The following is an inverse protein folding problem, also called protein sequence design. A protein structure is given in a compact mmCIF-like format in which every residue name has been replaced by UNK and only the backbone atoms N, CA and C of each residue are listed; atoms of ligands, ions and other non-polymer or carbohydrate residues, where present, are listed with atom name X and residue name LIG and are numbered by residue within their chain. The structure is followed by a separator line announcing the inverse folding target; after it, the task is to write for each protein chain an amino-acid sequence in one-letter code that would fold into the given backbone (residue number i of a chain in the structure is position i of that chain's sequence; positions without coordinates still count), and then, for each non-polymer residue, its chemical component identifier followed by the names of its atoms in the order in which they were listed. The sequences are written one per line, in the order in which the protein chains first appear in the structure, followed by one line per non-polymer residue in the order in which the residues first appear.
data_IF_121654792175
#
_entry.id   IF_121654792175
#
_cell.length_a   1.000
_cell.length_b   1.000
_cell.length_c   1.000
_cell.angle_alpha   90.00
_cell.angle_beta   90.00
_cell.angle_gamma   90.00
#
_symmetry.space_group_name_H-M   'P 1'
#
loop_
_entity.id
_entity.type
_entity.pdbx_description
1 polymer ?
#
# COMPACT_ATOMS: atom_id res chain seq x y z
N UNK A 1 26.19 -2.27 -2.91
CA UNK A 1 25.18 -3.46 -4.07
C UNK A 1 24.99 -2.96 -5.24
N UNK A 2 25.20 -1.42 -5.69
CA UNK A 2 25.06 -1.09 -6.70
C UNK A 2 25.48 -1.42 -8.08
N UNK A 3 27.03 -2.06 -7.82
CA UNK A 3 27.85 -2.86 -9.05
C UNK A 3 27.48 -4.27 -9.01
N UNK A 4 27.46 -4.97 -8.38
CA UNK A 4 26.39 -6.06 -8.23
C UNK A 4 24.66 -6.10 -9.02
N UNK A 5 24.38 -4.68 -8.78
CA UNK A 5 23.05 -5.29 -9.69
C UNK A 5 23.43 -4.50 -11.05
N UNK A 6 23.95 -3.50 -11.11
CA UNK A 6 24.64 -3.21 -12.75
C UNK A 6 25.10 -4.39 -13.15
N UNK A 7 26.00 -5.28 -12.92
CA UNK A 7 25.83 -6.34 -13.91
C UNK A 7 25.02 -7.29 -13.77
N UNK A 8 24.17 -7.59 -12.65
CA UNK A 8 23.01 -8.75 -13.19
C UNK A 8 22.21 -7.60 -13.78
N UNK A 9 22.01 -6.69 -13.90
CA UNK A 9 21.26 -5.60 -14.41
C UNK A 9 21.29 -5.37 -16.50
N UNK A 10 22.99 -5.65 -16.59
CA UNK A 10 23.53 -6.10 -18.05
C UNK A 10 23.38 -7.23 -18.44
N UNK A 11 22.81 -8.00 -17.98
CA UNK A 11 22.57 -9.73 -18.87
C UNK A 11 21.48 -9.06 -19.78
N UNK A 12 21.61 -10.08 -21.01
CA UNK A 12 21.27 -10.08 -22.17
C UNK A 12 19.84 -9.45 -21.96
N UNK A 13 18.98 -10.94 -21.23
CA UNK A 13 17.39 -11.22 -21.01
C UNK A 13 16.94 -9.70 -19.57
N UNK A 14 17.46 -9.00 -19.02
CA UNK A 14 16.93 -7.82 -18.29
C UNK A 14 17.17 -7.02 -19.26
N UNK A 15 17.67 -6.81 -20.40
CA UNK A 15 17.94 -5.73 -21.55
C UNK A 15 16.75 -5.73 -22.03
N UNK A 16 16.13 -6.99 -22.46
CA UNK A 16 14.86 -7.06 -23.38
C UNK A 16 13.70 -6.91 -22.65
N UNK A 17 13.62 -7.29 -21.44
CA UNK A 17 12.83 -7.22 -20.56
C UNK A 17 12.67 -5.77 -20.28
N UNK A 18 13.56 -4.68 -20.46
CA UNK A 18 13.61 -3.30 -19.86
C UNK A 18 12.95 -2.61 -21.27
N UNK A 19 13.65 -3.17 -22.47
CA UNK A 19 12.94 -3.29 -23.70
C UNK A 19 11.36 -2.98 -23.66
N UNK A 20 11.32 -4.31 -23.47
CA UNK A 20 9.70 -4.70 -23.70
C UNK A 20 8.70 -3.27 -22.62
N UNK A 21 9.42 -3.22 -21.31
CA UNK A 21 8.32 -2.48 -20.33
C UNK A 21 8.49 -0.90 -21.00
N UNK A 22 9.76 -0.56 -21.71
CA UNK A 22 9.52 0.66 -22.38
C UNK A 22 9.01 0.91 -23.58
N UNK A 23 8.85 -0.28 -24.44
CA UNK A 23 7.64 -0.65 -25.39
C UNK A 23 6.16 -0.54 -25.14
N UNK A 24 5.98 -0.52 -23.97
CA UNK A 24 5.01 -0.35 -23.14
C UNK A 24 3.81 -1.64 -23.68
N UNK A 25 4.77 -2.85 -23.55
CA UNK A 25 4.02 -4.34 -24.06
C UNK A 25 3.46 -4.79 -22.87
N UNK A 26 1.97 -5.18 -22.94
CA UNK A 26 1.18 -5.58 -21.57
C UNK A 26 0.33 -6.73 -22.09
N UNK A 27 -0.06 -7.88 -21.33
CA UNK A 27 0.91 -8.45 -20.34
C UNK A 27 1.88 -8.98 -20.76
N UNK A 28 3.09 -9.14 -19.74
CA UNK A 28 4.61 -9.20 -19.82
C UNK A 28 4.51 -10.71 -18.84
N UNK A 29 4.98 -11.69 -19.10
CA UNK A 29 4.92 -12.62 -17.93
C UNK A 29 6.26 -13.58 -17.91
N UNK A 30 7.07 -13.30 -16.48
CA UNK A 30 8.00 -13.32 -16.40
C UNK A 30 8.28 -14.82 -14.98
N UNK A 31 8.68 -15.97 -15.95
CA UNK A 31 8.34 -16.94 -14.92
C UNK A 31 9.17 -17.91 -14.63
N UNK A 32 9.93 -18.43 -14.23
CA UNK A 32 10.81 -19.49 -13.44
C UNK A 32 11.67 -18.67 -12.44
N UNK A 33 11.40 -17.55 -11.60
CA UNK A 33 12.14 -16.94 -10.78
C UNK A 33 11.63 -17.32 -9.35
N UNK A 34 13.01 -17.01 -8.37
CA UNK A 34 12.83 -17.17 -7.13
C UNK A 34 12.00 -16.26 -6.51
N UNK A 35 11.85 -15.86 -4.77
CA UNK A 35 11.34 -14.71 -4.38
C UNK A 35 12.59 -13.21 -4.51
N UNK A 36 13.89 -14.10 -4.46
CA UNK A 36 14.82 -12.87 -4.72
C UNK A 36 14.84 -12.87 -6.10
N UNK A 37 14.64 -13.18 -7.17
CA UNK A 37 14.56 -13.12 -8.39
C UNK A 37 13.70 -11.94 -9.12
N UNK A 38 12.61 -12.31 -8.05
CA UNK A 38 11.03 -11.37 -8.21
C UNK A 38 11.35 -9.68 -7.81
N UNK A 39 12.15 -9.72 -6.35
CA UNK A 39 12.78 -8.29 -5.88
C UNK A 39 13.88 -7.82 -7.12
N UNK A 40 14.56 -8.75 -7.36
CA UNK A 40 15.74 -8.28 -7.84
C UNK A 40 15.10 -7.44 -9.42
N UNK A 41 14.14 -7.79 -9.92
CA UNK A 41 13.77 -7.91 -11.57
C UNK A 41 12.71 -6.29 -11.20
N UNK A 42 11.90 -6.16 -9.79
CA UNK A 42 11.43 -4.85 -9.72
C UNK A 42 12.65 -3.99 -9.21
N UNK A 43 13.57 -4.26 -8.58
CA UNK A 43 14.29 -3.14 -8.11
C UNK A 43 15.12 -2.74 -9.30
N UNK A 44 14.86 -3.77 -10.37
CA UNK A 44 15.74 -3.20 -11.58
C UNK A 44 15.17 -2.33 -13.04
N UNK A 45 13.74 -3.05 -12.86
CA UNK A 45 13.04 -2.37 -14.01
C UNK A 45 12.03 -1.58 -14.02
N UNK A 46 11.93 -0.56 -12.63
CA UNK A 46 11.06 0.22 -12.75
C UNK A 46 11.83 1.36 -13.47
N UNK A 47 10.38 1.47 -14.43
CA UNK A 47 10.77 2.29 -16.31
C UNK A 47 10.82 3.93 -15.66
N UNK A 48 10.14 4.45 -14.65
CA UNK A 48 10.43 5.88 -14.36
C UNK A 48 11.00 6.14 -13.13
N UNK A 49 11.46 6.94 -12.37
CA UNK A 49 11.94 7.59 -10.99
C UNK A 49 10.72 8.10 -10.50
N UNK A 50 9.79 8.87 -11.42
CA UNK A 50 9.27 9.79 -11.16
C UNK A 50 7.70 9.56 -11.42
N UNK A 51 7.43 8.05 -11.29
CA UNK A 51 5.94 7.17 -10.90
C UNK A 51 5.81 6.82 -10.33
N UNK A 52 4.58 6.14 -9.71
CA UNK A 52 4.39 5.05 -9.07
C UNK A 52 3.98 3.70 -9.12
N UNK A 53 4.42 2.95 -9.23
CA UNK A 53 4.26 1.32 -9.52
C UNK A 53 3.43 0.81 -8.23
N UNK A 54 2.93 -0.27 -8.58
CA UNK A 54 2.06 -0.88 -7.83
C UNK A 54 2.55 -2.40 -7.94
N UNK A 55 2.66 -3.43 -6.89
CA UNK A 55 2.43 -4.73 -6.60
C UNK A 55 1.38 -5.32 -6.02
N UNK A 56 0.59 -6.20 -6.52
CA UNK A 56 -0.67 -6.87 -6.42
C UNK A 56 0.20 -8.31 -6.21
N UNK A 57 -0.29 -8.93 -4.52
CA UNK A 57 0.24 -10.06 -4.07
C UNK A 57 -1.02 -10.60 -3.34
N UNK A 58 -0.85 -11.97 -2.92
CA UNK A 58 -2.19 -12.61 -2.37
C UNK A 58 -2.65 -12.24 -1.18
N UNK A 59 -1.71 -11.97 0.17
CA UNK A 59 -1.87 -11.66 1.00
C UNK A 59 -0.86 -10.67 1.89
N UNK A 60 -0.94 -10.13 3.28
CA UNK A 60 -0.61 -9.04 3.70
C UNK A 60 0.74 -9.74 3.79
N UNK A 61 0.91 -11.03 4.65
CA UNK A 61 2.46 -11.53 5.22
C UNK A 61 3.23 -11.59 3.77
N UNK A 62 3.17 -11.92 2.71
CA UNK A 62 3.40 -11.80 1.22
C UNK A 62 3.79 -9.53 1.20
N UNK A 63 2.98 -9.31 1.09
CA UNK A 63 3.40 -7.91 1.01
C UNK A 63 4.02 -7.46 1.64
N UNK A 64 4.25 -7.51 3.59
CA UNK A 64 5.14 -7.40 4.16
C UNK A 64 6.81 -7.58 3.72
N UNK A 65 6.57 -8.67 3.26
CA UNK A 65 8.24 -9.57 3.05
C UNK A 65 8.61 -9.11 1.96
N UNK A 66 7.90 -8.66 0.90
CA UNK A 66 8.14 -8.18 -0.46
C UNK A 66 8.95 -6.67 -0.43
N UNK A 67 8.26 -5.53 0.53
CA UNK A 67 8.48 -4.37 1.29
C UNK A 67 9.88 -4.19 1.84
N UNK A 68 10.02 -5.64 3.08
CA UNK A 68 11.36 -5.98 3.90
C UNK A 68 12.43 -6.01 2.19
N UNK A 69 11.61 -6.78 1.51
CA UNK A 69 12.89 -7.33 0.27
C UNK A 69 13.62 -6.03 -0.46
N UNK A 70 12.23 -5.01 -0.43
CA UNK A 70 12.29 -4.41 -1.73
C UNK A 70 13.44 -3.17 -1.34
N UNK A 71 13.54 -2.76 0.47
CA UNK A 71 13.88 -2.08 1.00
C UNK A 71 15.55 -2.15 0.83
N UNK A 72 15.81 -3.29 0.31
CA UNK A 72 17.23 -3.53 -0.67
C UNK A 72 17.76 -2.78 -1.71
N UNK A 73 16.78 -2.36 -2.32
CA UNK A 73 16.92 -1.82 -3.86
C UNK A 73 16.34 -0.16 -3.58
N UNK A 74 15.12 0.12 -2.96
CA UNK A 74 14.52 1.37 -3.16
C UNK A 74 14.80 1.89 -1.59
N UNK A 75 14.77 3.05 -1.50
CA UNK A 75 14.55 3.61 -0.26
C UNK A 75 13.56 3.50 0.88
N UNK A 76 13.36 2.88 1.75
CA UNK A 76 12.48 2.34 2.87
C UNK A 76 10.85 3.77 2.40
N UNK A 77 11.51 5.02 2.63
CA UNK A 77 10.26 6.12 2.12
C UNK A 77 9.96 6.19 0.76
N UNK A 78 10.78 5.37 -0.03
CA UNK A 78 10.14 5.26 -1.47
C UNK A 78 8.63 4.33 -1.41
N UNK A 79 8.88 3.21 -0.70
CA UNK A 79 7.72 2.11 -0.73
C UNK A 79 6.73 2.22 0.39
N UNK A 80 5.24 1.69 0.06
CA UNK A 80 4.26 1.91 0.74
C UNK A 80 3.26 1.07 0.63
N UNK A 81 3.06 0.64 1.70
CA UNK A 81 1.83 -0.91 1.90
C UNK A 81 0.55 0.26 2.15
N UNK A 82 -0.32 -0.57 0.96
CA UNK A 82 -1.84 -0.13 0.78
C UNK A 82 -2.92 -1.03 1.15
N UNK A 83 -3.23 -1.35 2.43
CA UNK A 83 -3.58 -2.45 3.26
C UNK A 83 -5.33 -2.68 2.28
N UNK A 84 -5.82 -3.86 3.27
CA UNK A 84 -7.61 -3.71 3.31
C UNK A 84 -8.25 -3.02 4.05
N UNK A 85 -9.33 -2.41 3.76
CA UNK A 85 -9.92 -1.67 4.50
C UNK A 85 -10.91 -3.07 5.30
N UNK A 86 -10.77 -2.81 6.90
CA UNK A 86 -12.41 -3.24 7.93
C UNK A 86 -13.45 -2.89 7.34
N UNK A 87 -14.26 -3.70 7.02
CA UNK A 87 -15.36 -3.57 6.81
C UNK A 87 -16.47 -3.96 7.93
N UNK A 88 -16.64 -3.20 9.08
CA UNK A 88 -17.00 -3.32 9.98
C UNK A 88 -19.29 -4.05 9.75
N UNK A 89 -19.48 -4.98 10.62
CA UNK A 89 -20.57 -5.36 10.15
C UNK A 89 -21.26 -5.80 11.33
N UNK A 90 -20.87 -5.27 12.80
CA UNK A 90 -21.46 -5.51 13.85
C UNK A 90 -20.99 -3.96 14.69
N UNK A 91 -21.75 -3.46 15.24
CA UNK A 91 -21.59 -2.06 16.10
C UNK A 91 -20.32 -2.51 17.43
N UNK A 92 -20.61 -3.01 17.85
CA UNK A 92 -19.04 -3.52 19.05
C UNK A 92 -17.75 -4.05 18.54
N UNK A 93 -17.62 -4.05 17.69
CA UNK A 93 -15.78 -4.29 17.17
C UNK A 93 -15.26 -2.86 17.55
N UNK A 94 -13.76 -2.95 18.40
CA UNK A 94 -13.30 -1.96 18.62
C UNK A 94 -12.67 -1.78 17.22
N UNK A 95 -12.69 -0.44 16.41
CA UNK A 95 -11.79 -0.66 15.32
C UNK A 95 -10.63 -0.17 15.42
N UNK A 96 -9.30 -1.02 14.80
CA UNK A 96 -8.33 -0.61 14.59
C UNK A 96 -7.99 0.45 13.85
N UNK A 97 -7.78 1.98 15.12
CA UNK A 97 -7.16 2.72 14.46
C UNK A 97 -6.00 3.06 13.44
N UNK A 98 -5.37 2.19 13.51
CA UNK A 98 -3.70 1.93 12.69
C UNK A 98 -4.02 1.51 11.28
N UNK A 99 -4.90 0.79 10.68
CA UNK A 99 -5.45 0.12 9.43
C UNK A 99 -5.50 1.65 8.58
N UNK A 100 -6.79 2.21 9.25
CA UNK A 100 -6.91 3.72 8.58
C UNK A 100 -5.98 4.75 8.20
N UNK A 101 -5.06 5.10 9.31
CA UNK A 101 -3.48 5.59 9.00
C UNK A 101 -2.80 5.04 7.76
N UNK A 102 -2.60 4.14 7.91
CA UNK A 102 -1.90 3.26 7.37
C UNK A 102 -2.14 3.58 5.47
N UNK A 103 -3.89 3.14 5.57
CA UNK A 103 -3.88 3.48 4.12
C UNK A 103 -3.99 5.40 3.93
N UNK A 104 -4.46 6.12 4.87
CA UNK A 104 -4.30 7.46 4.22
C UNK A 104 -2.95 8.07 3.92
N UNK A 105 -2.06 7.35 5.05
CA UNK A 105 -0.89 7.94 4.95
C UNK A 105 -0.01 7.34 3.56
N UNK A 106 -0.27 5.98 2.87
CA UNK A 106 0.17 5.79 1.82
C UNK A 106 -0.90 6.60 0.71
N UNK A 107 -2.28 6.73 0.56
CA UNK A 107 -3.22 7.63 -0.45
C UNK A 107 -1.88 9.30 -0.75
N UNK A 108 -1.80 9.57 0.96
CA UNK A 108 -1.32 11.19 1.17
C UNK A 108 -0.12 11.00 0.36
N UNK A 109 0.84 9.93 0.58
CA UNK A 109 2.20 10.54 0.06
C UNK A 109 2.15 10.01 -1.32
N UNK A 110 1.22 9.44 -2.56
CA UNK A 110 0.68 8.84 -3.28
C UNK A 110 0.69 9.77 -4.33
N UNK A 111 -0.30 10.77 -4.03
CA UNK A 111 -0.73 12.23 -3.78
C UNK A 111 0.14 12.99 -4.11
N UNK A 112 1.04 13.50 -3.19
CA UNK A 112 2.57 14.16 -2.76
C UNK A 112 3.71 13.76 -4.01
N UNK A 113 3.57 12.81 -4.75
CA UNK A 113 4.35 11.99 -5.31
C UNK A 113 5.65 11.33 -4.42
N UNK A 114 5.59 11.26 -3.55
CA UNK A 114 6.86 10.77 -2.71
C UNK A 114 7.12 9.46 -2.45
N UNK A 115 5.98 8.55 -2.93
CA UNK A 115 6.60 6.90 -3.30
C UNK A 115 6.07 6.87 -4.27
N UNK A 116 7.22 5.65 -4.63
CA UNK A 116 7.80 5.08 -5.95
C UNK A 116 6.90 3.74 -6.14
N UNK A 117 6.73 3.08 -5.04
CA UNK A 117 6.29 1.47 -5.04
C UNK A 117 5.43 1.30 -3.95
N UNK A 118 4.20 1.11 -4.40
CA UNK A 118 3.11 0.25 -3.12
C UNK A 118 2.82 -0.75 -3.56
N UNK A 119 2.71 -1.63 -2.40
CA UNK A 119 2.69 -2.81 -2.30
C UNK A 119 1.20 -2.87 -1.78
N UNK A 120 0.46 -3.55 -2.42
CA UNK A 120 -0.59 -4.25 -1.94
C UNK A 120 -1.32 -5.38 -1.77
N UNK A 121 -2.30 -5.68 -1.23
CA UNK A 121 -3.33 -6.95 -1.91
C UNK A 121 -3.99 -7.50 -2.50
N UNK A 122 -4.66 -8.11 -3.85
CA UNK A 122 -5.54 -8.66 -4.63
C UNK A 122 -7.11 -7.83 -3.41
N UNK A 123 -7.24 -8.20 -2.03
CA UNK A 123 -8.39 -7.93 -1.58
C UNK A 123 -8.76 -6.24 -1.25
N UNK A 124 -7.62 -5.67 -1.02
CA UNK A 124 -7.89 -4.04 -1.14
C UNK A 124 -7.85 -3.41 -2.11
N UNK A 125 -7.78 -4.26 -3.49
CA UNK A 125 -8.27 -3.80 -5.06
C UNK A 125 -9.63 -3.90 -5.40
N UNK A 126 -9.89 -5.09 -4.73
CA UNK A 126 -11.50 -5.69 -4.78
C UNK A 126 -12.39 -4.74 -4.19
N UNK A 127 -11.96 -3.79 -2.89
CA UNK A 127 -12.70 -3.08 -2.24
C UNK A 127 -12.93 -1.76 -2.98
N UNK A 128 -14.27 -1.15 -3.10
CA UNK A 128 -14.81 0.39 -2.86
C UNK A 128 -14.73 1.10 -1.80
N UNK A 129 -14.01 2.82 -2.52
CA UNK A 129 -13.30 3.72 -1.66
C UNK A 129 -13.74 5.20 -2.01
N UNK A 130 -13.27 6.34 -1.15
CA UNK A 130 -13.76 7.78 -1.45
C UNK A 130 -13.62 8.08 -2.92
N UNK A 131 -13.88 8.47 -3.98
CA UNK A 131 -13.44 9.30 -5.26
C UNK A 131 -12.02 10.05 -4.51
N UNK A 132 -10.95 9.98 -5.84
CA UNK A 132 -9.40 10.73 -5.57
C UNK A 132 -9.91 12.34 -5.81
N UNK A 133 -10.66 12.42 -6.85
CA UNK A 133 -11.08 13.91 -6.62
C UNK A 133 -12.00 14.10 -5.72
N UNK A 134 -12.96 14.06 -4.51
CA UNK A 134 -13.59 13.74 -3.70
C UNK A 134 -12.53 14.30 -2.84
N UNK A 135 -11.69 13.49 -2.53
CA UNK A 135 -10.55 13.50 -1.39
C UNK A 135 -9.63 14.28 -1.25
N UNK A 136 -9.08 14.52 -2.65
CA UNK A 136 -8.04 15.87 -2.77
C UNK A 136 -8.87 17.29 -2.99
N UNK A 137 -10.23 17.63 -2.83
CA UNK A 137 -10.66 18.31 -3.36
C UNK A 137 -10.31 19.90 -2.81
N UNK A 138 -10.17 19.28 -1.06
CA UNK A 138 -9.99 21.02 -0.28
C UNK A 138 -8.49 20.57 0.10
N UNK A 139 -7.65 20.12 -0.75
CA UNK A 139 -5.84 19.80 -0.10
C UNK A 139 -5.93 21.76 0.87
N UNK A 140 -5.10 21.83 1.54
CA UNK A 140 -4.67 23.08 2.53
C UNK A 140 -3.37 23.43 1.97
N UNK A 141 -2.50 24.39 1.95
CA UNK A 141 -1.20 24.82 1.05
C UNK A 141 -0.86 25.67 1.97
N UNK A 142 -0.03 25.91 3.00
CA UNK A 142 0.83 27.25 3.51
C UNK A 142 2.24 27.11 3.02
N UNK A 143 2.42 28.74 2.86
CA UNK A 143 3.49 29.24 2.50
C UNK A 143 3.71 30.39 3.22
N UNK A 144 4.90 30.46 3.42
CA UNK A 144 5.87 31.84 3.57
C UNK A 144 5.41 33.46 3.60
N UNK A 145 4.88 34.21 4.62
CA UNK A 145 4.26 35.61 3.63
C UNK A 145 2.77 35.62 3.14
N UNK A 146 2.20 33.76 2.91
CA UNK A 146 1.34 34.25 2.28
C UNK A 146 0.21 34.69 3.07
N UNK A 147 -1.09 35.12 2.98
CA UNK A 147 -2.28 35.30 3.50
C UNK A 147 -4.01 34.15 3.55
N UNK A 148 -4.04 34.23 5.14
CA UNK A 148 -4.79 33.26 5.05
C UNK A 148 -6.19 33.71 6.42
N UNK A 149 -7.42 33.37 6.09
CA UNK A 149 -8.08 34.09 6.96
C UNK A 149 -8.08 32.66 7.99
N UNK A 150 -7.84 32.66 9.21
CA UNK A 150 -8.08 31.53 10.72
C UNK A 150 -9.51 31.09 10.68
N UNK A 151 -10.56 31.74 10.36
CA UNK A 151 -11.98 31.51 10.19
C UNK A 151 -12.32 30.17 8.86
N UNK A 152 -11.15 30.53 7.87
CA UNK A 152 -11.28 29.68 6.50
C UNK A 152 -10.51 28.37 6.47
N UNK A 153 -9.56 28.02 7.27
CA UNK A 153 -8.58 27.51 7.60
C UNK A 153 -9.15 26.60 8.85
N UNK A 154 -10.05 27.06 9.71
CA UNK A 154 -10.49 26.28 10.54
C UNK A 154 -11.29 25.30 9.86
N UNK A 155 -12.37 25.93 8.78
CA UNK A 155 -13.77 25.43 7.87
C UNK A 155 -13.28 24.08 7.13
N UNK A 156 -11.32 25.13 6.99
CA UNK A 156 -10.57 23.31 5.67
C UNK A 156 -10.32 23.03 6.61
N UNK A 157 -10.20 22.72 7.44
CA UNK A 157 -9.30 21.54 8.35
C UNK A 157 -10.49 20.20 8.86
N UNK A 158 -11.44 21.05 9.33
CA UNK A 158 -12.58 20.61 9.72
C UNK A 158 -13.11 19.29 8.84
N UNK A 159 -13.49 20.35 7.23
CA UNK A 159 -13.83 19.56 6.14
C UNK A 159 -12.65 18.44 5.45
N UNK A 160 -11.61 18.73 5.86
CA UNK A 160 -10.47 17.62 5.54
C UNK A 160 -10.35 16.54 6.66
N UNK A 161 -11.56 16.40 8.00
CA UNK A 161 -11.81 15.24 9.16
C UNK A 161 -10.46 16.01 9.77
N UNK A 162 -9.90 16.32 10.04
CA UNK A 162 -9.34 17.02 10.93
C UNK A 162 -10.48 17.48 13.00
N UNK A 163 -9.74 17.20 13.98
CA UNK A 163 -10.48 17.16 15.27
C UNK A 163 -10.26 18.62 15.42
N UNK A 164 -10.80 19.61 16.48
CA UNK A 164 -9.99 20.36 17.07
C UNK A 164 -10.40 20.17 18.64
N UNK A 165 -8.98 20.12 19.18
CA UNK A 165 -9.08 20.26 20.32
C UNK A 165 -7.59 21.65 21.14
N UNK A 166 -7.82 21.39 22.16
CA UNK A 166 -7.54 22.42 22.98
C UNK A 166 -5.86 22.42 23.08
N UNK A 167 -5.51 20.85 23.15
CA UNK A 167 -4.13 20.22 22.93
C UNK A 167 -3.92 19.41 21.94
N UNK A 168 -3.34 19.18 21.01
CA UNK A 168 -2.76 18.05 20.01
C UNK A 168 -2.14 17.00 20.91
N UNK A 169 -2.65 15.87 20.74
CA UNK A 169 -2.07 14.67 21.23
C UNK A 169 -1.77 13.34 20.60
N UNK A 170 -2.11 13.48 19.24
CA UNK A 170 -2.33 12.58 17.69
C UNK A 170 -2.88 13.23 16.78
N UNK A 171 -2.31 11.83 16.07
CA UNK A 171 -3.05 12.29 14.67
C UNK A 171 -4.29 13.12 13.86
N UNK A 172 -4.62 13.29 13.15
CA UNK A 172 -5.80 13.97 12.78
C UNK A 172 -6.49 15.32 13.91
N UNK A 173 -5.85 15.82 14.88
CA UNK A 173 -5.92 16.58 15.74
C UNK A 173 -5.73 18.28 15.41
N UNK A 174 -6.23 19.13 15.39
CA UNK A 174 -5.93 20.44 15.74
C UNK A 174 -6.31 21.52 16.28
N UNK A 175 -5.32 22.68 17.09
CA UNK A 175 -5.46 23.58 17.61
C UNK A 175 -5.21 24.79 17.09
N UNK A 176 -6.22 25.95 17.39
CA UNK A 176 -6.24 27.26 17.08
C UNK A 176 -6.01 27.89 18.30
N UNK A 177 -5.19 28.69 18.64
CA UNK A 177 -4.91 29.69 20.10
C UNK A 177 -4.25 30.98 19.26
N UNK A 178 -5.32 32.04 19.73
CA UNK A 178 -4.46 33.46 18.63
C UNK A 178 -3.99 33.10 17.34
N UNK A 179 -3.01 33.81 17.23
CA UNK A 179 -2.35 33.44 15.75
C UNK A 179 -1.62 32.17 15.67
N UNK A 180 -1.73 30.88 16.22
CA UNK A 180 -1.21 29.92 16.17
C UNK A 180 -1.84 28.77 16.11
N UNK A 181 -1.87 27.95 14.89
CA UNK A 181 -2.45 26.57 14.42
C UNK A 181 -1.49 25.84 14.72
N UNK A 182 -1.85 24.44 15.38
CA UNK A 182 -1.24 23.92 15.15
C UNK A 182 -2.12 22.38 14.52
N UNK A 183 -1.04 21.79 13.48
CA UNK A 183 -1.85 20.38 13.10
C UNK A 183 -1.14 19.49 13.21
N UNK A 184 -1.65 18.28 14.00
CA UNK A 184 -1.12 16.61 14.22
C UNK A 184 -1.13 15.89 12.74
N UNK A 185 -0.03 16.11 12.01
CA UNK A 185 0.17 15.17 10.50
C UNK A 185 0.58 14.04 10.86
N UNK A 186 1.05 13.13 12.17
CA UNK A 186 1.37 12.40 12.26
C UNK A 186 1.30 11.96 13.61
N UNK A 187 1.29 10.32 14.21
CA UNK A 187 1.59 10.23 15.46
C UNK A 187 2.47 10.91 16.59
N UNK A 188 3.39 11.49 15.80
CA UNK A 188 4.57 11.83 16.50
C UNK A 188 5.34 13.09 16.17
N UNK A 189 4.52 13.47 14.97
CA UNK A 189 4.98 14.85 14.35
C UNK A 189 3.53 15.66 13.62
N UNK A 190 3.74 17.30 14.64
CA UNK A 190 3.03 17.96 14.31
C UNK A 190 3.44 19.40 13.43
N UNK A 191 3.02 19.95 12.73
CA UNK A 191 3.38 21.34 12.36
C UNK A 191 2.44 22.63 12.74
N UNK A 192 3.27 23.74 13.37
CA UNK A 192 2.86 24.97 13.82
C UNK A 192 2.89 25.89 12.74
N UNK A 193 1.79 26.71 12.46
CA UNK A 193 1.89 27.84 11.50
C UNK A 193 1.42 29.21 12.50
N UNK A 194 2.33 30.09 12.57
CA UNK A 194 2.24 31.55 13.19
C UNK A 194 2.09 32.53 12.53
N UNK A 195 0.80 33.07 12.72
CA UNK A 195 0.51 34.20 12.34
C UNK A 195 0.78 35.51 12.56
N UNK A 196 0.76 36.28 11.69
CA UNK A 196 1.21 37.86 12.33
C UNK A 196 -0.70 38.49 11.92
N UNK A 197 -1.62 38.66 12.28
CA UNK A 197 -2.88 39.20 11.45
C UNK A 197 -3.27 37.79 10.74
N UNK A 198 -3.82 38.23 9.50
CA UNK A 198 -3.50 36.97 8.27
C UNK A 198 -2.37 36.40 7.75
N UNK A 199 -1.08 37.10 7.70
CA UNK A 199 -0.25 36.53 7.18
C UNK A 199 0.39 35.48 7.86
N UNK A 200 1.10 34.60 7.21
CA UNK A 200 2.31 33.57 7.97
C UNK A 200 3.67 33.93 8.38
N UNK A 201 3.64 34.09 8.85
CA UNK A 201 5.11 34.41 9.99
C UNK A 201 5.85 33.32 10.33
N UNK A 202 5.44 32.40 10.60
CA UNK A 202 7.00 31.15 10.54
C UNK A 202 6.04 29.74 10.34
N UNK A 203 6.48 28.73 10.02
CA UNK A 203 6.06 27.24 9.66
C UNK A 203 6.93 26.36 10.46
N UNK A 204 6.79 25.71 11.17
CA UNK A 204 7.53 25.03 12.01
C UNK A 204 6.71 23.08 12.50
N UNK A 205 7.73 22.13 12.23
CA UNK A 205 7.41 21.05 12.59
C UNK A 205 7.93 21.14 14.05
N UNK A 206 7.18 20.36 14.82
CA UNK A 206 7.30 20.15 16.04
C UNK A 206 7.01 18.45 16.25
N UNK A 207 7.57 18.10 17.84
CA UNK A 207 7.34 16.61 18.27
C UNK A 207 5.99 16.86 18.92
N UNK A 208 4.78 16.10 18.91
CA UNK A 208 3.89 15.74 19.60
C UNK A 208 3.92 15.42 21.42
N UNK A 209 4.71 14.26 21.39
CA UNK A 209 5.26 14.28 22.64
C UNK A 209 6.03 15.16 23.93
N UNK A 210 6.67 15.72 23.49
CA UNK A 210 7.17 17.24 23.94
C UNK A 210 7.04 18.35 23.63
N UNK A 211 6.01 18.68 22.55
CA UNK A 211 5.89 19.94 22.37
C UNK A 211 6.41 21.03 21.47
N UNK A 212 7.97 20.64 21.36
CA UNK A 212 9.19 21.45 20.72
C UNK A 212 9.30 21.27 19.53
N UNK A 213 9.93 22.44 18.79
CA UNK A 213 10.15 22.67 17.35
C UNK A 213 11.22 22.13 17.20
N UNK A 214 11.21 21.52 16.26
CA UNK A 214 12.25 20.30 15.64
C UNK A 214 12.56 20.77 14.25
N UNK A 215 12.01 21.66 13.11
CA UNK A 215 12.26 21.65 12.33
C UNK A 215 11.82 23.20 11.08
N UNK A 216 12.21 24.12 10.89
CA UNK A 216 11.84 25.38 10.18
C UNK A 216 11.55 24.49 8.97
N UNK A 217 10.13 25.15 8.35
CA UNK A 217 9.71 24.78 6.73
C UNK A 217 9.55 26.05 6.26
N UNK A 218 9.76 26.35 4.37
CA UNK A 218 9.46 27.54 4.03
C UNK A 218 7.68 27.23 3.71
N UNK A 219 7.46 25.68 3.23
CA UNK A 219 6.02 25.54 2.65
C UNK A 219 5.55 24.47 3.73
N UNK A 220 4.14 24.13 3.69
CA UNK A 220 3.79 22.81 3.92
C UNK A 220 2.28 22.56 3.49
N UNK A 221 2.05 21.38 3.22
CA UNK A 221 0.54 20.97 2.27
C UNK A 221 0.12 20.07 3.54
N UNK A 222 -1.14 20.17 3.64
CA UNK A 222 -2.33 19.27 4.63
C UNK A 222 -2.64 18.66 3.79
N UNK A 223 -2.93 17.66 4.18
CA UNK A 223 -3.43 16.09 3.40
C UNK A 223 -5.11 15.86 4.29
N UNK A 224 -5.96 15.17 3.48
CA UNK A 224 -6.96 14.50 4.32
C UNK A 224 -6.44 13.88 6.04
N UNK A 225 -7.13 13.84 6.86
CA UNK A 225 -7.02 12.76 7.78
C UNK A 225 -7.42 11.21 7.99
N UNK A 226 -8.44 11.44 7.69
CA UNK A 226 -9.36 10.43 7.29
C UNK A 226 -9.84 10.22 5.74
N UNK A 227 -9.87 8.72 5.35
CA UNK A 227 -10.55 8.93 4.29
C UNK A 227 -11.87 8.83 4.01
N UNK A 228 -11.96 9.87 4.11
CA UNK A 228 -13.85 10.39 4.55
C UNK A 228 -13.97 11.87 3.99
N UNK A 229 -14.52 12.33 3.32
CA UNK A 229 -14.65 13.76 2.90
C UNK A 229 -16.31 13.35 2.14
N UNK A 230 -17.41 14.36 3.28
CA UNK A 230 -18.32 14.51 2.34
C UNK A 230 -18.37 14.93 1.03
N UNK A 231 -18.88 13.92 -0.18
CA UNK A 231 -19.01 14.70 -1.47
C UNK A 231 -20.36 15.18 -1.65
N UNK A 232 -21.45 15.16 -0.56
CA UNK A 232 -22.75 15.82 -0.38
C UNK A 232 -23.03 16.49 0.43
N UNK A 233 -24.16 17.77 0.72
CA UNK A 233 -24.69 18.33 1.79
C UNK A 233 -24.96 16.72 2.77
N UNK A 234 -25.26 16.56 3.73
CA UNK A 234 -25.89 15.78 4.50
C UNK A 234 -27.46 15.18 4.45
N UNK A 235 -27.78 16.26 3.87
CA UNK A 235 -29.51 16.24 3.75
C UNK A 235 -29.85 15.21 2.49
N UNK A 236 -28.81 15.28 1.33
CA UNK A 236 -28.77 14.47 0.14
C UNK A 236 -28.45 12.83 0.72
N UNK A 237 -27.65 12.90 1.49
CA UNK A 237 -27.18 12.08 2.02
C UNK A 237 -28.60 10.97 2.72
N UNK A 238 -28.87 11.86 3.21
CA UNK A 238 -30.07 11.03 4.14
C UNK A 238 -31.13 10.90 2.89
N UNK A 239 -31.19 11.70 2.53
CA UNK A 239 -32.28 11.56 1.30
C UNK A 239 -32.21 9.83 0.28
N UNK A 240 -30.57 9.74 0.59
CA UNK A 240 -29.56 8.81 -0.46
C UNK A 240 -30.38 7.56 0.23
N UNK A 241 -29.68 7.60 1.78
CA UNK A 241 -29.78 6.30 2.62
C UNK A 241 -31.81 5.96 2.48
N UNK A 242 -32.33 6.64 2.54
CA UNK A 242 -33.88 6.00 2.08
C UNK A 242 -34.27 5.01 0.85
N UNK A 243 -33.54 5.00 -0.06
CA UNK A 243 -34.06 4.68 -1.28
C UNK A 243 -33.06 3.51 -1.17
N UNK A 244 -33.75 2.41 -2.23
CA UNK A 244 -33.83 0.45 -1.95
C UNK A 244 -32.76 0.12 -2.29
N UNK A 245 -31.34 0.66 -2.12
CA UNK A 245 -30.16 0.00 -3.27
C UNK A 245 -29.71 -1.10 -2.36
N UNK A 246 -29.60 -1.44 -1.58
CA UNK A 246 -29.13 -2.80 -0.97
C UNK A 246 -30.57 -3.95 -1.30
N UNK A 247 -31.54 -3.37 -0.99
CA UNK A 247 -33.35 -4.06 -1.86
C UNK A 247 -32.63 -4.88 -3.15
N UNK A 248 -32.22 -4.10 -3.67
CA UNK A 248 -32.23 -4.22 -5.47
C UNK A 248 -30.99 -5.22 -6.03
N UNK A 249 -29.65 -4.90 -4.90
CA UNK A 249 -28.69 -5.38 -5.30
C UNK A 249 -28.82 -7.13 -4.53
N UNK A 250 -29.89 -6.97 -3.40
CA UNK A 250 -30.54 -8.92 -2.93
C UNK A 250 -30.82 -9.49 -3.65
N UNK A 251 -31.76 -8.79 -4.42
CA UNK A 251 -33.07 -9.19 -5.52
C UNK A 251 -32.47 -10.13 -6.25
N UNK A 252 -31.16 -9.74 -6.69
CA UNK A 252 -30.50 -10.53 -7.72
C UNK A 252 -29.93 -11.76 -7.52
N UNK A 253 -29.83 -11.88 -6.21
CA UNK A 253 -29.24 -12.93 -5.31
C UNK A 253 -30.00 -14.50 -4.76
N UNK A 254 -29.48 -15.31 -5.01
CA UNK A 254 -30.49 -16.83 -4.55
C UNK A 254 -30.80 -16.27 -3.08
N UNK A 255 -31.70 -15.46 -2.55
CA UNK A 255 -32.25 -15.35 -1.72
C UNK A 255 -34.51 -15.03 -1.84
N UNK A 256 -34.50 -15.72 -1.23
CA UNK A 256 -36.23 -15.50 -1.28
C UNK A 256 -36.53 -14.35 -1.02
N UNK A 257 -37.71 -14.36 -1.98
CA UNK A 257 -38.65 -12.95 -1.52
C UNK A 257 -39.38 -13.19 -0.32
N UNK A 258 -39.58 -14.30 0.43
CA UNK A 258 -39.80 -14.05 1.62
C UNK A 258 -39.00 -13.43 2.95
N UNK A 259 -37.71 -14.22 3.15
CA UNK A 259 -36.14 -13.60 3.42
C UNK A 259 -35.82 -11.88 3.22
N UNK A 260 -36.21 -11.80 1.41
CA UNK A 260 -36.32 -10.36 1.96
C UNK A 260 -36.99 -9.35 2.49
N UNK A 261 -38.25 -9.45 2.23
CA UNK A 261 -39.06 -8.93 2.88
C UNK A 261 -39.10 -8.53 4.19
N UNK A 262 -38.80 -10.03 4.72
CA UNK A 262 -38.34 -10.05 6.58
C UNK A 262 -37.29 -9.20 6.55
N UNK A 263 -36.16 -9.06 5.90
CA UNK A 263 -34.70 -8.09 6.07
C UNK A 263 -35.08 -6.62 5.38
N UNK A 264 -36.12 -6.48 4.90
CA UNK A 264 -36.19 -4.94 4.57
C UNK A 264 -37.15 -4.54 5.47
N UNK A 265 -38.17 -5.30 5.98
CA UNK A 265 -39.16 -4.62 7.52
C UNK A 265 -38.04 -4.52 8.68
N UNK A 266 -37.00 -5.43 8.67
CA UNK A 266 -36.38 -5.08 10.11
C UNK A 266 -35.20 -3.82 10.16
N UNK A 267 -34.51 -3.91 8.85
CA UNK A 267 -33.83 -2.67 8.12
C UNK A 267 -34.22 -1.24 8.69
N UNK A 268 -35.82 -1.16 8.53
CA UNK A 268 -36.09 0.16 8.53
C UNK A 268 -35.95 0.76 9.42
N UNK A 269 -36.12 -0.10 10.55
CA UNK A 269 -36.11 0.64 11.91
C UNK A 269 -34.61 1.05 12.32
N UNK A 270 -33.23 0.27 12.08
CA UNK A 270 -32.00 1.14 12.17
C UNK A 270 -31.51 1.72 10.94
N UNK A 271 -32.24 2.10 10.50
CA UNK A 271 -31.98 2.67 9.20
C UNK A 271 -32.29 4.47 9.89
N UNK A 272 -33.58 4.67 10.49
CA UNK A 272 -33.80 5.69 11.41
C UNK A 272 -32.97 6.09 12.28
N UNK A 273 -32.58 5.18 13.52
CA UNK A 273 -31.38 5.28 14.29
C UNK A 273 -30.02 5.79 13.45
N UNK A 274 -29.76 5.52 12.52
CA UNK A 274 -28.52 5.81 11.59
C UNK A 274 -28.42 6.68 11.05
N UNK A 275 -29.67 7.41 10.69
CA UNK A 275 -29.88 8.59 10.30
C UNK A 275 -30.06 9.99 11.14
N UNK A 276 -30.26 9.29 12.43
CA UNK A 276 -30.41 10.63 13.24
C UNK A 276 -28.78 10.29 14.03
N UNK A 277 -27.95 9.57 13.90
CA UNK A 277 -26.40 9.61 14.15
C UNK A 277 -25.85 10.41 13.19
N UNK A 278 -26.02 10.37 11.75
CA UNK A 278 -25.65 11.12 10.60
C UNK A 278 -26.07 12.33 10.68
N UNK A 279 -27.18 13.28 11.06
CA UNK A 279 -27.50 14.70 11.00
C UNK A 279 -26.85 15.03 12.85
N UNK A 280 -26.21 14.19 13.75
CA UNK A 280 -25.38 14.65 14.14
C UNK A 280 -24.35 14.73 14.17
N UNK A 281 -23.64 14.98 13.13
CA UNK A 281 -22.19 14.18 12.92
C UNK A 281 -21.70 12.97 13.07
N UNK A 282 -21.81 12.04 13.15
CA UNK A 282 -21.41 10.53 13.69
C UNK A 282 -21.61 9.99 12.56
N UNK A 283 -21.46 10.27 11.21
CA UNK A 283 -21.10 9.73 9.94
C UNK A 283 -20.37 8.69 9.11
N UNK A 284 -18.95 9.08 10.03
CA UNK A 284 -17.78 8.34 9.69
C UNK A 284 -17.82 7.07 9.78
N UNK A 285 -18.46 6.03 10.61
CA UNK A 285 -18.94 4.87 11.04
C UNK A 285 -20.15 3.79 10.29
N UNK A 286 -20.71 5.23 9.59
CA UNK A 286 -22.09 4.87 8.90
C UNK A 286 -21.52 4.58 7.11
N UNK A 287 -20.33 5.11 6.73
CA UNK A 287 -20.21 4.66 5.52
C UNK A 287 -19.69 3.77 4.75
N UNK A 288 -19.39 2.66 5.61
CA UNK A 288 -19.72 1.43 4.78
C UNK A 288 -21.17 0.53 4.52
N UNK A 289 -21.60 0.82 5.43
CA UNK A 289 -23.06 1.02 5.16
C UNK A 289 -24.23 1.58 3.74
N UNK A 290 -23.39 2.82 3.72
CA UNK A 290 -24.37 3.74 2.99
C UNK A 290 -23.47 3.90 1.94
N UNK A 291 -22.07 3.71 1.54
CA UNK A 291 -21.19 4.19 0.63
C UNK A 291 -21.74 4.75 -0.72
N UNK A 292 -23.26 4.48 -1.49
CA UNK A 292 -23.61 5.11 -2.54
C UNK A 292 -24.04 6.46 -2.18
N UNK A 293 -24.91 6.71 -0.85
CA UNK A 293 -25.65 7.60 -0.44
C UNK A 293 -24.24 8.76 0.04
N UNK A 294 -23.14 8.41 0.45
CA UNK A 294 -21.83 9.02 0.39
C UNK A 294 -21.45 9.61 -1.01
N UNK A 295 -21.21 8.68 -1.36
CA UNK A 295 -20.29 8.70 -3.19
C UNK A 295 -21.25 8.36 -3.98
N UNK A 296 -21.45 9.56 -5.30
CA UNK A 296 -21.94 8.97 -6.53
C UNK A 296 -21.63 8.02 -7.05
N UNK A 297 -20.44 7.76 -7.25
CA UNK A 297 -19.40 6.84 -8.05
C UNK A 297 -18.36 5.97 -7.22
N UNK A 298 -18.50 5.36 -5.96
CA UNK A 298 -17.26 4.91 -5.13
C UNK A 298 -15.83 4.32 -6.01
N UNK A 299 -15.03 4.60 -5.67
CA UNK A 299 -13.70 4.40 -6.97
C UNK A 299 -12.93 2.96 -6.45
N UNK A 300 -12.55 2.46 -7.72
CA UNK A 300 -11.46 1.78 -6.79
C UNK A 300 -10.00 2.02 -7.16
N UNK A 301 -9.18 1.51 -5.93
CA UNK A 301 -7.86 1.78 -5.63
C UNK A 301 -6.52 2.07 -6.91
N UNK A 302 -7.32 1.44 -7.99
CA UNK A 302 -6.79 1.62 -9.27
C UNK A 302 -6.67 2.87 -9.60
N UNK A 303 -7.97 3.54 -9.46
CA UNK A 303 -8.09 4.98 -10.08
C UNK A 303 -7.47 6.22 -9.44
N UNK A 304 -6.80 5.81 -8.05
CA UNK A 304 -5.88 6.71 -7.67
C UNK A 304 -4.87 7.06 -8.64
N UNK A 305 -4.25 6.21 -9.29
CA UNK A 305 -3.04 5.91 -10.04
C UNK A 305 -3.06 6.18 -11.51
N UNK A 306 -2.05 7.09 -12.41
CA UNK A 306 -2.24 7.54 -13.99
C UNK A 306 -2.40 6.13 -14.64
N UNK A 307 -2.95 6.00 -15.53
CA UNK A 307 -3.02 4.91 -16.74
C UNK A 307 -1.53 4.46 -17.38
N UNK A 308 -0.78 5.26 -17.07
CA UNK A 308 0.83 4.67 -17.59
C UNK A 308 1.34 4.06 -16.21
N UNK A 309 0.77 4.19 -14.89
CA UNK A 309 1.07 2.93 -13.55
C UNK A 309 1.45 2.08 -14.31
N UNK A 310 2.72 1.35 -13.84
CA UNK A 310 3.15 -0.24 -13.87
C UNK A 310 2.23 -1.02 -12.61
N UNK A 311 1.37 -2.17 -13.34
CA UNK A 311 1.13 -2.62 -12.42
C UNK A 311 1.93 -4.32 -12.18
N UNK A 312 2.47 -4.60 -10.88
CA UNK A 312 3.07 -5.78 -10.85
C UNK A 312 2.15 -7.24 -9.97
N UNK A 313 1.76 -8.37 -10.51
CA UNK A 313 1.16 -9.23 -9.98
C UNK A 313 2.32 -10.71 -9.57
N UNK A 314 1.91 -10.31 -8.08
CA UNK A 314 3.28 -11.74 -7.41
C UNK A 314 2.15 -12.90 -7.24
N UNK A 315 2.80 -13.72 -8.05
CA UNK A 315 1.80 -15.07 -8.44
C UNK A 315 0.51 -15.17 -9.07
N UNK A 316 0.21 -15.11 -10.04
CA UNK A 316 -1.10 -14.71 -10.36
C UNK A 316 -1.82 -15.39 -10.44
N UNK A 317 -1.90 -17.07 -10.03
CA UNK A 317 -2.58 -18.48 -10.15
C UNK A 317 -3.13 -17.95 -8.38
N UNK A 318 -2.11 -17.79 -6.96
CA UNK A 318 -2.18 -17.64 -6.06
C UNK A 318 -2.97 -16.47 -5.62
N UNK A 319 -3.04 -14.92 -6.31
CA UNK A 319 -3.74 -14.22 -6.67
C UNK A 319 -5.21 -14.01 -7.25
N UNK A 320 -5.39 -15.06 -8.06
CA UNK A 320 -7.13 -15.64 -8.53
C UNK A 320 -7.72 -16.67 -7.16
N UNK A 321 -6.41 -17.29 -7.00
CA UNK A 321 -6.89 -18.58 -5.79
C UNK A 321 -7.64 -17.45 -4.80
N UNK A 322 -6.79 -16.72 -4.09
CA UNK A 322 -7.13 -15.50 -2.85
C UNK A 322 -8.55 -14.82 -3.61
N UNK A 323 -8.71 -14.24 -4.63
CA UNK A 323 -10.06 -13.72 -4.81
C UNK A 323 -11.14 -14.56 -5.28
N UNK A 324 -11.05 -15.57 -5.58
CA UNK A 324 -12.28 -16.58 -5.75
C UNK A 324 -12.51 -17.10 -3.76
N UNK A 325 -11.25 -17.01 -3.25
CA UNK A 325 -11.69 -17.41 -1.75
C UNK A 325 -12.65 -16.31 -1.01
N UNK A 326 -11.99 -14.84 -1.45
CA UNK A 326 -12.71 -13.34 -0.79
C UNK A 326 -14.70 -13.62 -1.50
N UNK A 327 -14.75 -13.88 -2.45
CA UNK A 327 -15.82 -14.11 -3.35
C UNK A 327 -16.77 -15.05 -2.61
N UNK A 328 -16.31 -15.85 -1.99
CA UNK A 328 -16.69 -16.91 -1.10
C UNK A 328 -17.01 -16.49 0.35
N UNK A 329 -16.34 -16.05 0.58
CA UNK A 329 -15.99 -15.65 2.10
C UNK A 329 -17.35 -14.49 2.51
N UNK A 330 -16.99 -13.78 1.43
CA UNK A 330 -17.92 -12.49 1.32
C UNK A 330 -19.67 -12.75 0.79
N UNK A 331 -19.69 -13.67 -0.05
CA UNK A 331 -21.04 -14.24 -0.38
C UNK A 331 -21.18 -15.20 1.03
N UNK A 332 -20.94 -15.82 1.72
CA UNK A 332 -21.33 -16.43 3.48
C UNK A 332 -21.42 -15.46 4.51
N UNK A 333 -20.78 -14.39 4.26
CA UNK A 333 -20.96 -13.18 4.85
C UNK A 333 -22.18 -12.63 5.21
N UNK A 334 -22.31 -12.00 3.89
CA UNK A 334 -23.54 -11.75 3.23
C UNK A 334 -25.10 -12.18 4.11
N UNK A 335 -24.85 -13.94 3.23
CA UNK A 335 -25.92 -14.49 3.98
C UNK A 335 -26.27 -14.71 5.75
N UNK A 336 -24.86 -14.79 5.90
CA UNK A 336 -24.74 -14.85 7.70
C UNK A 336 -25.45 -13.83 7.93
N UNK A 337 -25.50 -12.27 8.06
CA UNK A 337 -25.98 -11.27 7.97
C UNK A 337 -27.69 -11.43 8.08
N UNK A 338 -28.27 -11.86 6.39
CA UNK A 338 -29.22 -11.87 5.98
C UNK A 338 -30.11 -12.92 7.47
N UNK A 339 -29.55 -14.55 7.53
CA UNK A 339 -30.13 -15.03 8.42
C UNK A 339 -30.19 -14.62 9.78
N UNK A 340 -29.16 -13.75 10.40
CA UNK A 340 -29.62 -12.92 11.43
C UNK A 340 -29.86 -11.70 11.80
N UNK A 341 -30.87 -11.17 10.37
CA UNK A 341 -31.21 -9.63 10.19
C UNK A 341 -30.70 -8.67 10.67
N UNK A 342 -29.32 -8.71 10.37
CA UNK A 342 -28.75 -7.72 10.22
C UNK A 342 -28.40 -6.97 9.27
N UNK A 343 -28.44 -5.34 9.35
CA UNK A 343 -27.71 -4.45 8.16
C UNK A 343 -26.72 -4.90 7.31
N UNK A 344 -26.88 -5.07 5.76
CA UNK A 344 -25.14 -5.57 5.59
C UNK A 344 -25.06 -4.39 4.86
N UNK A 345 -23.35 -4.09 4.90
CA UNK A 345 -23.09 -3.03 4.40
C UNK A 345 -23.00 -3.18 3.05
N UNK A 346 -23.23 -1.80 2.62
CA UNK A 346 -23.30 -1.65 0.50
C UNK A 346 -21.58 -2.07 -0.23
N UNK A 347 -20.77 -1.51 1.17
CA UNK A 347 -19.45 -2.10 0.58
C UNK A 347 -18.87 -3.39 0.62
N UNK A 348 -19.80 -4.51 1.28
CA UNK A 348 -19.68 -5.98 0.75
C UNK A 348 -20.45 -6.30 -0.67
N UNK A 349 -21.12 -5.22 -0.42
CA UNK A 349 -22.58 -5.37 -2.31
C UNK A 349 -21.62 -5.43 -3.32
N UNK A 350 -20.27 -4.18 -3.31
CA UNK A 350 -19.69 -3.49 -4.48
C UNK A 350 -18.06 -4.45 -4.01
N UNK A 351 -17.79 -5.84 -3.40
CA UNK A 351 -17.14 -6.29 -3.27
C UNK A 351 -17.18 -7.27 -5.10
N UNK A 352 -16.29 -7.09 -6.44
CA UNK A 352 -15.96 -7.56 -7.52
C UNK A 352 -15.01 -7.96 -7.47
N UNK A 353 -14.79 -9.56 -8.66
CA UNK A 353 -13.72 -9.72 -8.88
C UNK A 353 -13.07 -8.61 -10.43
N UNK A 354 -11.63 -8.55 -9.94
CA UNK A 354 -10.60 -7.74 -10.59
C UNK A 354 -9.98 -8.57 -11.59
N UNK A 355 -10.49 -8.13 -12.94
CA UNK A 355 -9.36 -9.07 -14.18
C UNK A 355 -8.19 -8.32 -14.27
N UNK A 356 -7.37 -9.53 -13.84
CA UNK A 356 -5.94 -9.28 -13.56
C UNK A 356 -5.37 -8.99 -14.79
N UNK A 357 -5.55 -9.62 -15.47
CA UNK A 357 -4.78 -9.86 -17.11
C UNK A 357 -4.94 -8.16 -17.86
N UNK A 358 -6.80 -7.73 -17.34
CA UNK A 358 -6.56 -6.38 -17.94
C UNK A 358 -7.19 -5.09 -17.00
N UNK A 359 -6.44 -5.02 -16.00
CA UNK A 359 -6.49 -3.66 -15.15
C UNK A 359 -6.31 -2.73 -15.73
N UNK A 360 -6.44 -1.97 -17.11
CA UNK A 360 -6.08 -1.04 -18.23
C UNK A 360 -5.12 -0.39 -17.90
N UNK A 361 -4.08 -1.26 -17.20
CA UNK A 361 -2.75 -0.48 -16.64
C UNK A 361 -1.27 -1.75 -17.91
N UNK A 362 -0.56 -0.91 -17.33
CA UNK A 362 0.73 -2.03 -18.16
C UNK A 362 1.13 -3.06 -16.98
N UNK A 363 0.71 -4.09 -17.37
CA UNK A 363 0.72 -5.37 -16.66
C UNK A 363 1.79 -6.32 -16.70
N UNK A 364 2.62 -6.23 -15.29
CA UNK A 364 4.03 -7.55 -15.38
C UNK A 364 3.30 -8.24 -14.30
N UNK A 365 3.32 -9.73 -14.97
CA UNK A 365 3.12 -11.12 -13.95
C UNK A 365 4.86 -11.46 -13.59
N UNK A 366 5.17 -11.67 -12.23
CA UNK A 366 5.87 -12.52 -12.06
C UNK A 366 5.92 -13.95 -11.17
N UNK A 367 6.21 -15.10 -11.73
CA UNK A 367 5.58 -16.07 -11.46
C UNK A 367 7.22 -17.35 -11.24
N UNK A 368 7.11 -17.94 -10.03
CA UNK A 368 7.92 -18.70 -10.00
C UNK A 368 7.73 -20.54 -10.54
N UNK A 369 6.77 -20.24 -11.07
CA UNK A 369 6.50 -21.45 -12.19
C UNK A 369 5.98 -21.26 -13.62
N UNK A 370 6.06 -21.90 -14.64
CA UNK A 370 5.70 -21.64 -16.29
C UNK A 370 3.97 -22.03 -15.71
N UNK A 371 2.89 -21.21 -15.49
CA UNK A 371 1.71 -21.29 -15.16
C UNK A 371 0.95 -20.91 -16.52
N UNK A 372 -0.28 -21.39 -16.95
CA UNK A 372 -1.16 -21.27 -18.34
C UNK A 372 -1.24 -19.66 -18.52
N UNK A 373 -1.15 -18.84 -17.50
CA UNK A 373 -1.32 -17.23 -17.95
C UNK A 373 -0.22 -16.62 -18.76
N UNK A 374 0.75 -17.43 -18.52
CA UNK A 374 1.90 -17.34 -19.78
C UNK A 374 1.55 -17.27 -21.23
N UNK A 375 0.62 -18.24 -21.41
CA UNK A 375 -0.14 -18.26 -23.09
C UNK A 375 -0.42 -17.14 -23.43
N UNK A 376 -1.31 -16.15 -22.57
CA UNK A 376 -2.00 -14.99 -23.06
C UNK A 376 -1.30 -13.73 -23.18
N UNK A 377 0.30 -13.70 -22.62
CA UNK A 377 0.58 -12.27 -22.61
C UNK A 377 1.65 -12.58 -24.14
N UNK A 378 1.85 -11.22 -24.11
CA UNK A 378 2.75 -10.35 -25.32
C UNK A 378 3.93 -10.86 -25.40
N UNK A 379 4.50 -11.12 -24.08
CA UNK A 379 5.77 -11.09 -24.23
C UNK A 379 5.82 -12.10 -22.59
N UNK A 380 6.92 -13.19 -23.00
CA UNK A 380 7.42 -14.20 -22.41
C UNK A 380 8.85 -14.05 -22.16
N UNK A 381 9.29 -14.23 -21.01
CA UNK A 381 10.65 -14.53 -20.33
C UNK A 381 10.78 -15.25 -19.40
N UNK A 382 11.25 -16.31 -19.61
CA UNK A 382 11.89 -17.56 -18.73
C UNK A 382 12.97 -17.72 -17.71
N UNK A 383 13.07 -18.08 -16.83
CA UNK A 383 14.46 -17.87 -15.87
C UNK A 383 14.62 -19.43 -15.22
N UNK A 384 15.85 -19.57 -15.00
CA UNK A 384 15.59 -20.77 -14.34
C UNK A 384 16.78 -20.88 -12.89
N UNK A 385 15.72 -19.87 -12.10
CA UNK A 385 16.26 -19.58 -10.79
C UNK A 385 15.46 -20.76 -9.60
N UNK A 386 16.46 -21.14 -8.57
CA UNK A 386 16.01 -21.58 -7.56
C UNK A 386 16.23 -20.98 -5.72
N UNK A 387 15.29 -20.83 -5.17
CA UNK A 387 15.41 -20.42 -4.00
C UNK A 387 16.69 -20.91 -3.18
N UNK A 388 17.86 -20.66 -2.36
CA UNK A 388 18.39 -21.05 -1.34
C UNK A 388 17.75 -21.48 0.00
N UNK A 389 17.95 -22.96 0.12
CA UNK A 389 18.00 -22.94 1.27
C UNK A 389 17.85 -22.52 2.35
N UNK A 390 16.88 -22.24 4.04
CA UNK A 390 16.88 -21.17 4.79
C UNK A 390 17.58 -21.69 5.84
N UNK A 391 19.00 -21.61 5.98
CA UNK A 391 20.30 -22.17 7.10
C UNK A 391 19.69 -21.78 8.33
N UNK A 392 18.59 -21.44 9.08
CA UNK A 392 18.29 -20.76 10.50
C UNK A 392 18.80 -21.98 11.60
N UNK A 393 20.21 -21.43 12.13
CA UNK A 393 21.09 -22.77 12.93
C UNK A 393 21.60 -23.77 12.49
N UNK A 394 21.54 -24.10 11.12
CA UNK A 394 21.67 -25.31 10.37
C UNK A 394 23.43 -24.63 9.99
N UNK A 395 24.23 -23.99 10.18
CA UNK A 395 25.89 -23.61 9.87
C UNK A 395 26.41 -24.90 9.31
N UNK A 396 26.33 -25.95 9.53
CA UNK A 396 27.35 -27.00 9.21
C UNK A 396 26.58 -27.39 8.01
N UNK A 397 25.31 -27.18 7.34
CA UNK A 397 24.50 -27.41 6.28
C UNK A 397 25.29 -26.48 5.33
N UNK A 398 25.08 -25.18 5.75
CA UNK A 398 25.62 -24.10 4.87
C UNK A 398 26.95 -24.35 4.16
N UNK A 399 28.08 -25.09 5.18
CA UNK A 399 29.25 -25.15 5.06
C UNK A 399 29.17 -26.21 3.60
N UNK A 400 28.42 -27.51 4.06
CA UNK A 400 28.66 -28.20 3.04
C UNK A 400 28.09 -28.18 1.55
N UNK A 401 26.74 -27.03 1.59
CA UNK A 401 26.56 -26.36 0.23
C UNK A 401 27.62 -25.61 -0.19
N UNK A 402 28.21 -24.74 0.27
CA UNK A 402 29.19 -23.77 0.22
C UNK A 402 30.36 -24.68 -0.42
N UNK A 403 31.02 -25.62 0.01
CA UNK A 403 31.90 -26.73 -0.32
C UNK A 403 31.31 -27.52 -1.74
N UNK A 404 30.25 -28.03 -1.64
CA UNK A 404 29.48 -28.43 -3.08
C UNK A 404 29.53 -26.97 -4.07
N UNK A 405 29.28 -26.06 -3.66
CA UNK A 405 28.78 -24.72 -4.97
C UNK A 405 30.59 -24.56 -5.38
N UNK A 406 31.26 -24.38 -4.74
CA UNK A 406 32.86 -24.07 -4.46
C UNK A 406 33.46 -25.18 -5.95
N UNK A 407 32.79 -26.42 -5.27
CA UNK A 407 33.48 -27.69 -6.28
C UNK A 407 32.94 -27.49 -8.04
N UNK A 408 31.58 -26.67 -7.46
CA UNK A 408 30.66 -27.23 -8.83
C UNK A 408 31.04 -25.61 -9.81
N UNK A 409 32.20 -24.98 -9.17
CA UNK A 409 32.87 -23.66 -9.56
C UNK A 409 31.92 -22.27 -9.70
N UNK A 410 30.96 -22.37 -9.28
CA UNK A 410 29.86 -21.10 -8.70
C UNK A 410 30.42 -20.01 -7.96
N UNK A 411 29.95 -18.96 -8.63
CA UNK A 411 30.24 -17.23 -7.77
C UNK A 411 29.06 -17.79 -6.72
N UNK A 412 29.58 -17.25 -5.72
CA UNK A 412 28.70 -16.96 -4.67
C UNK A 412 29.22 -15.44 -3.54
N UNK A 413 28.25 -14.55 -3.47
CA UNK A 413 28.35 -13.53 -2.72
C UNK A 413 27.11 -14.17 -1.18
N UNK A 414 28.15 -13.68 -0.11
CA UNK A 414 27.51 -13.31 0.82
C UNK A 414 27.22 -12.29 1.44
N UNK A 415 26.13 -12.41 1.51
CA UNK A 415 26.08 -10.57 2.56
C UNK A 415 25.76 -10.83 3.65
N UNK A 416 26.73 -10.28 4.41
CA UNK A 416 26.64 -10.50 6.15
C UNK A 416 26.37 -9.25 6.66
N UNK A 417 25.68 -8.54 6.49
CA UNK A 417 24.80 -7.78 7.16
C UNK A 417 25.87 -6.91 7.84
N UNK A 418 26.04 -6.23 8.61
CA UNK A 418 27.10 -5.58 9.34
C UNK A 418 28.32 -5.58 9.07
N UNK A 419 29.48 -4.76 9.10
CA UNK A 419 31.13 -5.30 8.88
C UNK A 419 31.34 -6.23 9.73
N UNK A 420 31.02 -5.73 10.72
CA UNK A 420 31.47 -6.81 12.25
C UNK A 420 31.33 -8.19 11.32
N UNK A 421 29.77 -8.42 11.81
CA UNK A 421 29.31 -9.71 11.04
C UNK A 421 29.67 -10.55 9.95
N UNK A 422 29.70 -9.65 8.74
CA UNK A 422 30.81 -9.98 7.43
C UNK A 422 32.15 -10.82 7.73
N UNK A 423 33.04 -10.17 8.64
CA UNK A 423 33.87 -10.46 8.59
C UNK A 423 34.48 -11.42 10.06
N UNK A 424 33.75 -11.54 10.81
CA UNK A 424 33.49 -12.90 11.94
C UNK A 424 33.24 -14.06 10.75
N UNK A 425 32.50 -13.82 10.03
CA UNK A 425 31.81 -14.60 9.15
C UNK A 425 32.97 -15.56 7.72
N UNK A 426 33.51 -14.46 7.84
CA UNK A 426 34.83 -14.93 6.55
C UNK A 426 36.31 -15.19 7.78
N UNK A 427 36.08 -15.20 8.64
CA UNK A 427 36.80 -15.30 9.30
C UNK A 427 36.66 -16.99 9.88
N UNK A 428 35.27 -17.29 10.12
CA UNK A 428 35.33 -18.28 10.02
C UNK A 428 34.89 -19.42 8.95
N UNK A 429 34.94 -19.08 7.71
CA UNK A 429 35.10 -20.04 6.12
C UNK A 429 36.65 -20.05 6.10
N UNK A 430 37.79 -19.12 6.58
CA UNK A 430 39.21 -19.60 6.56
C UNK A 430 39.48 -20.58 7.81
N UNK A 431 38.96 -20.47 8.76
CA UNK A 431 38.89 -21.29 10.05
C UNK A 431 38.86 -22.77 9.55
N UNK A 432 37.68 -22.81 8.39
CA UNK A 432 37.11 -24.07 7.96
C UNK A 432 37.60 -24.27 6.76
N UNK A 433 38.64 -23.86 5.96
CA UNK A 433 39.36 -23.84 5.62
C UNK A 433 38.74 -23.71 3.98
N UNK A 434 37.73 -23.00 3.29
CA UNK A 434 36.95 -22.67 2.53
C UNK A 434 37.29 -20.91 1.80
N UNK A 435 37.92 -21.65 0.86
CA UNK A 435 38.48 -20.10 0.45
C UNK A 435 37.14 -19.06 0.36
N UNK A 436 37.64 -17.79 0.66
CA UNK A 436 36.66 -16.90 0.51
C UNK A 436 37.53 -15.28 0.36
N UNK A 437 37.22 -14.56 -0.13
CA UNK A 437 37.35 -13.09 0.16
C UNK A 437 36.45 -12.31 0.76
N UNK A 438 36.90 -11.41 1.62
CA UNK A 438 35.79 -10.40 2.03
C UNK A 438 36.39 -9.02 1.38
N UNK A 439 35.14 -8.35 1.10
CA UNK A 439 35.13 -6.80 0.75
C UNK A 439 34.53 -5.89 1.31
N UNK A 440 34.55 -4.81 1.71
CA UNK A 440 33.56 -3.49 2.22
C UNK A 440 32.58 -3.52 1.85
N UNK A 441 32.57 -3.17 0.46
CA UNK A 441 31.64 -2.76 -0.73
C UNK A 441 32.31 -2.95 -2.00
N UNK A 442 31.08 -3.92 -2.44
CA UNK A 442 30.74 -4.08 -3.64
C UNK A 442 31.68 -3.48 -4.87
N UNK A 443 31.66 -2.01 -4.96
CA UNK A 443 31.83 -1.09 -5.82
C UNK A 443 33.72 -1.25 -5.80
N UNK A 444 34.45 -1.72 -4.48
CA UNK A 444 35.99 -2.22 -4.79
C UNK A 444 36.41 -2.64 -5.99
N UNK A 445 35.53 -4.09 -6.48
CA UNK A 445 35.64 -4.83 -7.62
C UNK A 445 34.98 -4.41 -8.71
N UNK A 446 34.65 -3.24 -9.01
CA UNK A 446 33.72 -2.89 -10.63
C UNK A 446 34.48 -3.43 -11.50
N UNK A 447 35.79 -3.80 -11.61
CA UNK A 447 36.70 -3.76 -13.21
C UNK A 447 36.98 -5.22 -13.68
N UNK A 448 36.93 -6.12 -11.65
CA UNK A 448 37.28 -7.46 -11.96
C UNK A 448 36.03 -8.44 -12.62
N UNK A 449 35.97 -9.38 -13.26
CA UNK A 449 35.00 -10.68 -13.85
C UNK A 449 34.70 -11.14 -12.02
N UNK A 450 34.00 -11.40 -11.95
CA UNK A 450 33.99 -12.17 -10.59
C UNK A 450 34.16 -13.41 -10.54
N UNK A 451 35.38 -14.04 -10.14
CA UNK A 451 36.31 -15.06 -10.40
C UNK A 451 35.36 -16.21 -9.71
N UNK A 452 35.04 -17.49 -10.34
CA UNK A 452 34.63 -18.86 -8.98
C UNK A 452 35.31 -18.69 -7.66
N UNK A 453 33.80 -18.41 -6.79
CA UNK A 453 35.08 -18.24 -5.35
C UNK A 453 33.32 -17.89 -4.48
N UNK A 454 33.69 -17.58 -3.32
CA UNK A 454 33.04 -17.09 -2.79
C UNK A 454 33.40 -15.49 -1.67
N UNK A 455 32.50 -14.77 -2.53
CA UNK A 455 32.80 -13.26 -1.99
C UNK A 455 31.84 -13.00 -0.75
N UNK A 456 32.26 -12.83 0.47
CA UNK A 456 31.93 -11.91 1.58
C UNK A 456 31.92 -10.26 1.57
N UNK A 457 30.55 -9.67 1.87
CA UNK A 457 30.73 -8.11 2.26
C UNK A 457 29.33 -8.03 2.98
N UNK A 458 29.78 -6.68 3.31
CA UNK A 458 28.82 -6.10 4.05
C UNK A 458 27.21 -5.86 2.86
N UNK A 459 26.28 -5.15 3.78
CA UNK A 459 24.84 -4.55 3.28
C UNK A 459 25.09 -3.66 2.24
#
# INVERSE_FOLDING_TARGET
MNSLLTQLGNLPKMKEIKQAIQEKKSPITISGLSDVGKIRILGQCLPDKEKVNIIVTYNEIQAKKIIEDLAYFIPKEQIAFFPKKEIVTYDYLAESKELPYERMDTLNRMYAGSVKMVVTTIEALMQKMIPKDVLYKEVLSFQMSSHYSLTTIKEKLVALGYERNELIEGRGQFSIRGGIVDIAISEKTGVRIEFWGEEVDSIREFSISSQRSTKMLEQITIYPAHEFILEKPITQVIEAIQKPFVEEKLSDKDITKKQLQAYIAHIQENKQEDIEWIQNGNYISKIDKYLHAFYTKPASFLEYVDKHTMVWIDESTKVKQRQSSILIENHNLIKALLEKEKMIPEALLEIQPCEIEDLGKQTVFLEKQDIGIAKSSICQFHFQERDVHYYKSEMELLLEDLQKWLNEKKKMIILGGKEEDARKFSALLHEKEIPNQFVKTLEQEQNKELMPGILVTTR
#
